data_IF_416141920156
#
_entry.id   IF_416141920156
#
_cell.length_a   1.000
_cell.length_b   1.000
_cell.length_c   1.000
_cell.angle_alpha   90.00
_cell.angle_beta   90.00
_cell.angle_gamma   90.00
#
_symmetry.space_group_name_H-M   'P 1'
#
loop_
_entity.id
_entity.type
_entity.pdbx_description
1 polymer ?
#
# COMPACT_ATOMS: atom_id res chain seq x y z
N UNK A 1 23.08 8.42 13.58
CA UNK A 1 22.00 7.73 13.24
C UNK A 1 21.82 7.44 11.76
N UNK A 2 21.12 6.63 10.84
CA UNK A 2 21.65 6.61 9.36
C UNK A 2 20.27 7.30 8.86
N UNK A 3 20.79 8.37 8.17
CA UNK A 3 20.31 9.33 7.38
C UNK A 3 19.12 9.50 6.21
N UNK A 4 19.99 7.90 5.83
CA UNK A 4 18.83 7.39 4.69
C UNK A 4 17.15 6.83 4.85
N UNK A 5 16.73 6.21 6.20
CA UNK A 5 15.42 6.02 6.22
C UNK A 5 15.09 7.05 7.02
N UNK A 6 13.47 7.16 6.38
CA UNK A 6 12.37 7.63 6.85
C UNK A 6 11.75 7.14 8.31
N UNK A 7 11.30 5.16 8.08
CA UNK A 7 10.94 4.66 9.02
C UNK A 7 11.98 3.51 9.60
N UNK A 8 12.52 3.24 10.64
CA UNK A 8 12.98 2.38 11.06
C UNK A 8 11.90 2.05 12.63
N UNK A 9 11.75 0.70 12.52
CA UNK A 9 10.91 -0.14 13.05
C UNK A 9 11.50 -1.24 13.46
N UNK A 10 11.34 -1.53 14.94
CA UNK A 10 12.38 -2.88 15.56
C UNK A 10 11.75 -3.63 16.64
N UNK A 11 10.66 -4.73 16.08
CA UNK A 11 10.42 -5.46 17.40
C UNK A 11 9.17 -5.07 17.31
N UNK A 12 8.38 -4.40 16.65
CA UNK A 12 6.87 -3.74 16.96
C UNK A 12 6.01 -4.83 17.02
N UNK A 13 5.37 -4.77 17.98
CA UNK A 13 4.31 -5.64 18.39
C UNK A 13 3.00 -5.05 18.99
N UNK A 14 1.88 -5.62 18.66
CA UNK A 14 0.56 -5.04 19.29
C UNK A 14 -0.20 -6.11 19.03
N UNK A 15 -0.74 -6.01 20.19
CA UNK A 15 -1.98 -6.65 20.57
C UNK A 15 -3.39 -6.18 20.92
N UNK A 16 -4.49 -7.06 21.00
CA UNK A 16 -5.60 -7.12 21.37
C UNK A 16 -6.54 -8.06 21.75
N UNK A 17 -6.59 -7.78 23.01
CA UNK A 17 -6.62 -9.41 23.88
C UNK A 17 -5.50 -10.14 23.99
N UNK A 18 -5.99 -11.40 23.37
CA UNK A 18 -5.36 -12.23 23.17
C UNK A 18 -4.51 -12.61 21.58
N UNK A 19 -4.88 -11.36 20.84
CA UNK A 19 -4.62 -11.41 19.16
C UNK A 19 -4.07 -10.84 19.01
N UNK A 20 -2.46 -11.16 18.77
CA UNK A 20 -1.63 -10.58 17.99
C UNK A 20 -1.69 -10.20 16.80
N UNK A 21 -1.70 -8.71 16.63
CA UNK A 21 -2.24 -8.27 15.18
C UNK A 21 -1.00 -7.73 14.27
N UNK A 22 0.17 -7.64 15.28
CA UNK A 22 0.95 -7.16 14.28
C UNK A 22 2.20 -8.20 15.88
N UNK A 23 3.70 -8.79 15.07
CA UNK A 23 4.03 -9.66 15.63
C UNK A 23 5.50 -9.78 15.75
N UNK A 24 6.15 -8.78 16.53
CA UNK A 24 7.53 -8.67 16.35
C UNK A 24 8.41 -8.41 14.81
N UNK A 25 7.76 -7.16 14.89
CA UNK A 25 7.34 -6.66 12.65
C UNK A 25 8.58 -5.70 13.07
N UNK A 26 9.87 -6.21 12.25
CA UNK A 26 10.83 -4.96 11.73
C UNK A 26 10.66 -4.48 10.39
N UNK A 27 11.12 -3.38 10.18
CA UNK A 27 11.16 -2.71 9.04
C UNK A 27 11.87 -1.76 8.66
N UNK A 28 12.80 -0.97 7.82
CA UNK A 28 12.70 -0.07 7.26
C UNK A 28 12.16 0.60 6.30
N UNK A 29 12.12 2.33 5.67
CA UNK A 29 11.59 2.80 4.41
C UNK A 29 12.65 3.22 4.59
N UNK A 30 13.38 3.34 3.06
CA UNK A 30 13.58 4.55 2.66
C UNK A 30 13.28 6.33 2.39
N UNK A 31 13.80 7.17 2.38
CA UNK A 31 13.73 8.36 1.64
C UNK A 31 13.43 8.41 0.98
N UNK A 32 12.31 9.05 0.20
CA UNK A 32 11.53 8.66 -1.46
C UNK A 32 11.54 8.04 -1.86
N UNK A 33 11.16 6.79 -0.96
CA UNK A 33 11.03 5.19 -1.70
C UNK A 33 9.27 5.21 -1.81
N UNK A 34 8.82 5.08 -2.66
CA UNK A 34 7.34 4.40 -2.41
C UNK A 34 7.21 2.58 -2.23
N UNK A 35 6.63 2.58 -0.98
CA UNK A 35 7.02 1.55 -0.37
C UNK A 35 5.62 0.59 0.11
N UNK A 36 5.19 -0.73 0.07
CA UNK A 36 3.73 -0.99 -0.07
C UNK A 36 3.93 -2.20 0.79
N UNK A 37 2.71 -2.53 2.07
CA UNK A 37 2.26 -3.49 2.16
C UNK A 37 1.13 -4.21 1.87
N UNK A 38 1.80 -5.60 1.08
CA UNK A 38 0.90 -6.08 0.83
C UNK A 38 0.19 -7.35 1.27
N UNK A 39 -1.35 -7.83 1.39
CA UNK A 39 -1.46 -8.61 2.28
C UNK A 39 -2.78 -8.88 2.60
N UNK A 40 -3.43 -10.18 2.86
CA UNK A 40 -4.74 -10.19 3.03
C UNK A 40 -5.40 -9.22 4.47
N UNK A 41 -6.90 -9.51 3.85
CA UNK A 41 -7.78 -8.28 4.88
C UNK A 41 -7.30 -9.61 6.60
N UNK A 42 -7.31 -8.45 7.53
CA UNK A 42 -6.82 -9.27 9.20
C UNK A 42 -5.04 -9.64 9.06
N UNK A 43 -4.59 -9.28 8.26
CA UNK A 43 -2.94 -9.43 7.65
C UNK A 43 -2.20 -8.15 9.32
N UNK A 44 -2.80 -7.40 9.33
CA UNK A 44 -2.19 -6.19 9.92
C UNK A 44 -1.87 -5.11 9.92
N UNK A 45 -1.79 -4.76 7.79
CA UNK A 45 -1.90 -3.74 7.39
C UNK A 45 -2.08 -2.17 8.32
N UNK A 46 -3.69 -2.51 8.22
CA UNK A 46 -4.35 -1.21 9.19
C UNK A 46 -3.45 -1.02 10.46
N UNK A 47 -3.44 -1.90 11.14
CA UNK A 47 -3.16 -1.79 12.78
C UNK A 47 -1.84 -1.01 12.69
N UNK A 48 -0.90 -1.98 11.77
CA UNK A 48 0.99 -1.08 11.21
C UNK A 48 0.60 -0.04 11.11
N UNK A 49 -0.17 1.03 9.98
CA UNK A 49 -0.18 1.77 9.48
C UNK A 49 -0.47 3.29 10.99
N UNK A 50 -1.78 3.04 11.83
CA UNK A 50 -1.91 3.22 13.00
C UNK A 50 -1.10 3.28 14.25
N UNK A 51 -0.41 2.55 13.95
CA UNK A 51 0.56 2.57 15.02
C UNK A 51 1.98 3.48 14.64
N UNK A 52 2.32 3.11 13.08
CA UNK A 52 3.27 4.09 12.57
C UNK A 52 3.37 5.35 12.98
N UNK A 53 1.46 5.41 12.65
CA UNK A 53 1.02 7.08 12.30
C UNK A 53 0.92 8.24 14.01
N UNK A 54 0.84 7.34 15.30
CA UNK A 54 0.55 7.51 16.47
C UNK A 54 -0.75 7.61 16.30
N UNK A 55 -1.74 7.08 15.76
CA UNK A 55 -3.06 6.78 15.72
C UNK A 55 -3.90 5.45 16.69
N UNK A 56 -2.77 4.87 16.90
CA UNK A 56 -2.56 3.79 18.40
C UNK A 56 -1.30 3.75 18.98
N UNK A 57 -1.11 3.26 20.43
CA UNK A 57 -0.47 2.99 21.20
C UNK A 57 0.44 1.44 20.06
N UNK A 58 1.24 1.11 20.91
CA UNK A 58 1.95 -0.18 20.34
C UNK A 58 2.30 -1.24 22.01
N UNK A 59 2.72 -2.23 21.81
CA UNK A 59 2.78 -2.97 23.25
C UNK A 59 4.76 -3.05 23.80
N UNK A 60 5.20 -3.57 22.41
CA UNK A 60 6.63 -3.58 22.14
C UNK A 60 7.14 -3.27 21.09
N UNK A 61 8.45 -3.07 21.20
CA UNK A 61 9.01 -2.30 20.05
C UNK A 61 9.60 -1.19 20.40
N UNK A 62 10.03 -1.10 18.91
CA UNK A 62 10.51 0.90 18.95
C UNK A 62 10.12 1.70 17.07
N UNK A 63 9.54 3.18 17.59
CA UNK A 63 9.49 3.18 15.75
C UNK A 63 9.78 4.45 15.62
N UNK A 64 11.10 4.60 14.77
CA UNK A 64 11.40 5.98 14.76
C UNK A 64 10.77 6.59 13.45
N UNK A 65 10.61 7.51 13.39
CA UNK A 65 9.92 8.46 12.06
C UNK A 65 10.56 9.35 11.81
N UNK A 66 11.16 9.55 10.50
CA UNK A 66 11.86 11.02 9.80
C UNK A 66 12.86 11.35 11.59
N UNK A 67 13.81 10.48 12.49
CA UNK A 67 14.84 10.23 12.95
C UNK A 67 14.32 10.82 14.64
N UNK A 68 12.60 10.94 14.44
CA UNK A 68 11.95 10.72 16.35
C UNK A 68 11.65 9.80 16.51
N UNK A 69 11.65 9.69 17.56
CA UNK A 69 11.15 8.35 18.74
C UNK A 69 9.78 9.01 18.42
N UNK A 70 8.47 8.01 17.97
CA UNK A 70 7.33 8.51 18.05
C UNK A 70 6.31 8.16 19.79
N UNK A 71 6.94 7.80 20.47
CA UNK A 71 7.11 7.62 21.69
C UNK A 71 7.27 8.84 22.33
N UNK A 72 8.39 9.28 22.35
CA UNK A 72 9.60 10.53 22.93
C UNK A 72 9.08 11.78 22.43
N UNK A 73 9.44 11.25 21.36
CA UNK A 73 9.05 12.70 20.36
C UNK A 73 8.06 13.31 19.25
N UNK A 74 6.44 12.55 20.11
CA UNK A 74 5.66 12.34 19.09
C UNK A 74 5.07 13.33 18.36
N UNK A 75 5.25 14.71 18.78
CA UNK A 75 4.87 16.01 18.02
C UNK A 75 5.99 16.24 16.78
N UNK A 76 6.99 16.09 17.02
CA UNK A 76 7.85 16.01 15.92
C UNK A 76 7.53 14.77 14.78
N UNK A 77 7.78 13.42 15.23
CA UNK A 77 7.23 12.91 14.42
C UNK A 77 5.86 13.06 13.84
N UNK A 78 4.73 13.55 14.26
CA UNK A 78 3.62 13.70 13.81
C UNK A 78 3.43 15.14 12.54
N UNK A 79 4.36 15.84 13.09
CA UNK A 79 4.74 17.07 11.79
C UNK A 79 5.11 16.73 10.58
N UNK A 80 5.86 14.95 10.68
CA UNK A 80 6.68 14.47 9.37
C UNK A 80 5.48 13.51 8.49
N UNK A 81 4.60 13.53 9.32
CA UNK A 81 3.24 12.85 8.75
C UNK A 81 2.39 13.16 8.22
N UNK A 82 2.03 12.59 6.67
CA UNK A 82 0.35 13.08 6.17
C UNK A 82 -0.02 11.60 6.35
N UNK A 83 -1.34 11.63 6.72
CA UNK A 83 -2.55 10.09 7.05
C UNK A 83 -3.81 10.14 6.47
N UNK A 84 -3.97 9.34 5.26
CA UNK A 84 -5.20 8.81 4.74
C UNK A 84 -5.55 7.52 5.16
N UNK A 85 -6.55 7.48 5.91
CA UNK A 85 -7.18 6.07 6.78
C UNK A 85 -8.32 5.80 5.43
N UNK A 86 -8.68 4.92 5.29
CA UNK A 86 -9.43 3.79 4.47
C UNK A 86 -10.89 4.60 4.51
N UNK A 87 -11.38 4.67 5.43
CA UNK A 87 -12.52 6.15 5.26
C UNK A 87 -12.17 7.39 5.34
N UNK A 88 -12.54 7.92 4.33
CA UNK A 88 -11.94 9.68 4.27
C UNK A 88 -12.54 10.29 5.42
N UNK A 89 -12.09 11.17 5.59
CA UNK A 89 -12.32 11.77 7.01
C UNK A 89 -12.53 13.49 6.30
N UNK A 90 -13.28 13.77 5.80
CA UNK A 90 -13.67 15.15 5.26
C UNK A 90 -15.03 15.43 5.35
N UNK A 91 -14.98 16.69 5.54
CA UNK A 91 -16.37 17.35 6.33
C UNK A 91 -17.43 17.22 4.93
N UNK A 92 -18.18 16.89 4.42
CA UNK A 92 -19.02 16.83 3.55
C UNK A 92 -19.87 18.36 3.21
N UNK A 93 -20.01 18.88 4.64
CA UNK A 93 -20.80 20.06 4.04
C UNK A 93 -19.72 21.17 4.21
N UNK A 94 -18.91 21.01 4.06
CA UNK A 94 -18.11 21.73 3.64
C UNK A 94 -17.26 22.23 2.63
N UNK A 95 -17.02 22.78 1.95
CA UNK A 95 -16.15 22.94 0.54
C UNK A 95 -14.69 22.35 0.48
N UNK A 96 -14.10 22.28 -0.92
CA UNK A 96 -12.61 22.06 -0.63
C UNK A 96 -12.01 22.50 -0.01
N UNK A 97 -12.03 24.20 -0.33
CA UNK A 97 -11.14 24.94 0.26
C UNK A 97 -11.82 25.14 1.94
N UNK A 98 -12.63 25.24 2.57
CA UNK A 98 -12.58 24.83 3.93
C UNK A 98 -12.00 23.91 4.53
N UNK A 99 -12.28 22.18 4.15
CA UNK A 99 -11.62 21.34 4.40
C UNK A 99 -10.20 21.19 4.50
N UNK A 100 -9.50 21.95 3.24
CA UNK A 100 -8.58 22.02 3.28
C UNK A 100 -7.80 23.23 4.63
N UNK A 101 -8.24 24.53 4.79
CA UNK A 101 -8.09 25.60 5.65
C UNK A 101 -8.23 24.92 7.23
N UNK A 102 -9.45 24.07 7.46
CA UNK A 102 -9.57 23.09 8.40
C UNK A 102 -8.51 22.28 8.92
N UNK A 103 -7.76 21.67 7.72
CA UNK A 103 -6.65 20.46 7.89
C UNK A 103 -5.44 22.09 8.04
N UNK A 104 -5.25 23.14 7.61
CA UNK A 104 -4.06 23.96 8.12
C UNK A 104 -4.08 24.28 9.49
N UNK A 105 -5.67 24.76 9.92
CA UNK A 105 -5.79 24.67 11.63
C UNK A 105 -5.58 23.94 12.27
N UNK A 106 -5.73 22.68 12.36
CA UNK A 106 -5.06 21.27 13.21
C UNK A 106 -3.95 21.15 12.93
N UNK A 107 -2.94 21.53 11.99
CA UNK A 107 -1.74 21.52 11.54
C UNK A 107 -1.12 22.55 11.98
N UNK A 108 -1.75 23.45 13.35
CA UNK A 108 -1.15 24.68 13.66
C UNK A 108 -0.26 25.42 12.25
N UNK A 109 -0.83 25.72 11.06
CA UNK A 109 0.44 26.62 10.35
C UNK A 109 -0.11 28.09 10.69
N UNK A 110 1.08 28.57 10.44
CA UNK A 110 0.92 30.32 10.87
C UNK A 110 -0.17 31.03 9.58
N UNK A 111 -0.95 31.95 10.09
CA UNK A 111 -2.18 32.57 9.65
C UNK A 111 -1.66 32.68 7.89
N UNK A 112 -0.52 33.54 8.18
CA UNK A 112 0.12 33.74 6.77
C UNK A 112 0.22 33.02 5.52
N UNK A 113 0.50 31.86 5.89
CA UNK A 113 0.88 31.03 5.24
C UNK A 113 -0.44 30.15 4.12
N UNK A 114 -1.07 29.67 5.24
CA UNK A 114 -2.44 29.10 5.02
C UNK A 114 -2.98 29.14 3.56
N UNK A 115 -3.12 30.36 3.19
CA UNK A 115 -3.94 30.46 1.52
C UNK A 115 -2.82 30.62 0.59
N UNK A 116 -1.95 30.62 0.70
CA UNK A 116 -0.75 30.48 -0.27
C UNK A 116 -0.48 28.92 -0.36
N UNK A 117 -0.38 28.21 0.51
CA UNK A 117 -0.18 26.22 0.73
C UNK A 117 -1.73 26.09 -0.19
N UNK A 118 -2.50 26.77 0.47
CA UNK A 118 -3.83 25.58 -0.09
C UNK A 118 -3.99 26.43 -1.58
N UNK A 119 -3.78 27.22 -1.92
CA UNK A 119 -3.88 27.75 -3.48
C UNK A 119 -2.82 26.85 -4.33
N UNK A 120 -1.79 27.05 -4.14
CA UNK A 120 -0.53 26.11 -4.36
C UNK A 120 -1.05 24.13 -4.20
N UNK A 121 -1.09 23.98 -3.29
CA UNK A 121 -1.57 21.98 -3.57
C UNK A 121 -3.00 22.50 -4.38
N UNK A 122 -3.94 23.16 -4.42
CA UNK A 122 -4.77 23.50 -5.28
C UNK A 122 -4.96 23.43 -6.91
N UNK A 123 -3.63 24.19 -7.08
CA UNK A 123 -3.22 24.18 -8.50
C UNK A 123 -2.33 22.98 -8.61
N UNK A 124 -1.31 22.62 -8.13
CA UNK A 124 -0.94 20.91 -8.07
C UNK A 124 -1.16 20.03 -8.69
N UNK A 125 -2.70 19.52 -7.83
CA UNK A 125 -3.39 18.34 -7.87
C UNK A 125 -4.41 18.49 -9.26
N UNK A 126 -4.50 19.86 -9.85
CA UNK A 126 -5.51 20.36 -10.74
C UNK A 126 -7.31 20.62 -10.42
N UNK A 127 -7.19 21.32 -8.68
CA UNK A 127 -8.80 21.40 -8.17
C UNK A 127 -9.29 22.87 -8.38
N UNK A 128 -8.73 23.49 -9.50
CA UNK A 128 -9.31 24.82 -9.66
C UNK A 128 -10.67 25.09 -9.74
N UNK A 129 -11.44 24.12 -10.52
CA UNK A 129 -12.71 24.34 -10.76
C UNK A 129 -13.32 23.38 -9.62
N UNK A 130 -13.23 22.71 -8.58
CA UNK A 130 -13.72 22.23 -7.24
C UNK A 130 -13.70 23.37 -6.14
N UNK A 131 -12.48 24.04 -6.29
CA UNK A 131 -12.17 24.70 -5.05
C UNK A 131 -13.23 24.89 -4.26
N UNK A 132 -14.05 25.40 -4.66
CA UNK A 132 -15.79 25.70 -4.29
C UNK A 132 -16.66 25.39 -3.69
N UNK A 133 -16.52 23.82 -4.81
CA UNK A 133 -17.70 22.87 -4.42
C UNK A 133 -17.48 22.03 -3.14
N UNK A 134 -19.06 22.02 -2.45
CA UNK A 134 -18.49 20.96 -1.33
C UNK A 134 -18.26 19.63 -1.27
N UNK A 135 -17.60 19.05 -0.53
CA UNK A 135 -17.11 17.34 -0.81
C UNK A 135 -18.24 16.63 -0.85
N UNK A 136 -19.48 16.87 -0.33
CA UNK A 136 -20.31 15.94 -0.55
C UNK A 136 -20.39 15.47 -2.15
N UNK A 137 -20.45 16.79 -3.08
CA UNK A 137 -21.10 16.76 -4.21
C UNK A 137 -19.82 16.10 -5.49
N UNK A 138 -18.91 15.76 -4.78
CA UNK A 138 -17.76 15.05 -5.57
C UNK A 138 -17.95 13.65 -5.99
N UNK A 139 -17.08 13.11 -6.71
CA UNK A 139 -16.92 11.85 -6.99
C UNK A 139 -16.24 11.42 -6.40
N UNK A 140 -15.95 9.55 -6.04
CA UNK A 140 -14.84 9.24 -5.22
C UNK A 140 -13.80 9.36 -5.05
N UNK A 141 -13.38 9.57 -6.77
CA UNK A 141 -11.61 10.25 -6.96
C UNK A 141 -11.48 11.34 -6.50
N UNK A 142 -12.03 12.49 -7.23
CA UNK A 142 -12.43 13.99 -6.51
C UNK A 142 -12.08 13.76 -4.99
N UNK A 143 -13.06 12.72 -4.02
CA UNK A 143 -13.17 13.02 -2.49
C UNK A 143 -11.60 12.31 -1.96
N UNK A 144 -11.03 11.51 -2.36
CA UNK A 144 -9.60 10.51 -2.49
C UNK A 144 -8.54 11.75 -2.86
N UNK A 145 -8.67 12.39 -4.09
CA UNK A 145 -7.37 13.51 -3.93
C UNK A 145 -7.62 14.38 -2.92
N UNK A 146 -8.91 15.53 -2.73
CA UNK A 146 -9.38 15.96 -1.35
C UNK A 146 -8.05 15.74 -0.43
N UNK A 147 -8.35 14.55 0.40
CA UNK A 147 -8.18 13.81 1.81
C UNK A 147 -6.58 13.86 1.12
N UNK A 148 -6.04 13.73 0.09
CA UNK A 148 -4.58 13.77 -0.07
C UNK A 148 -4.14 14.94 0.15
N UNK A 149 -4.79 15.97 -0.43
CA UNK A 149 -4.43 17.50 -0.29
C UNK A 149 -4.21 18.03 1.13
N UNK A 150 -5.30 17.70 1.44
CA UNK A 150 -5.44 18.07 3.06
C UNK A 150 -4.50 17.19 3.65
N UNK A 151 -4.08 16.22 3.59
CA UNK A 151 -2.65 15.41 4.39
C UNK A 151 -1.77 15.82 4.00
N UNK A 152 -1.51 16.83 3.22
CA UNK A 152 -0.13 17.63 2.31
C UNK A 152 0.32 18.77 2.60
N UNK A 153 -0.73 19.60 3.23
CA UNK A 153 -1.16 20.75 3.55
C UNK A 153 0.05 21.34 4.58
N UNK A 154 0.47 21.00 5.75
CA UNK A 154 1.48 21.11 6.48
C UNK A 154 3.01 20.75 6.00
N UNK A 155 3.16 20.08 4.61
CA UNK A 155 4.09 19.89 4.16
C UNK A 155 5.26 18.64 4.95
N UNK A 156 4.29 17.28 5.03
CA UNK A 156 4.86 16.30 5.54
C UNK A 156 6.16 15.81 4.45
N UNK A 157 6.95 14.55 4.98
CA UNK A 157 7.88 14.35 4.44
C UNK A 157 7.20 12.82 4.05
N UNK A 158 6.55 12.33 4.57
CA UNK A 158 5.83 10.52 4.97
C UNK A 158 4.90 10.51 4.55
N UNK A 159 4.08 9.99 3.96
CA UNK A 159 2.58 10.01 3.20
C UNK A 159 1.82 8.45 3.90
N UNK A 160 1.24 8.55 4.58
CA UNK A 160 0.88 7.19 4.89
C UNK A 160 -0.58 6.81 4.23
N UNK A 161 -0.95 5.82 3.23
CA UNK A 161 -1.90 5.68 2.62
C UNK A 161 -2.86 4.04 3.07
N UNK A 162 -3.57 4.31 3.63
CA UNK A 162 -4.34 3.08 4.22
C UNK A 162 -5.40 2.55 2.89
N UNK A 163 -5.31 1.12 2.13
CA UNK A 163 -6.19 0.85 1.20
C UNK A 163 -6.42 1.97 0.24
N UNK A 164 -5.79 3.25 -0.35
CA UNK A 164 -6.03 4.44 -1.39
C UNK A 164 -6.88 4.39 -2.20
N UNK A 165 -7.12 3.04 -3.44
CA UNK A 165 -7.62 2.60 -4.05
C UNK A 165 -9.14 1.96 -4.17
N UNK A 166 -9.27 1.55 -2.89
CA UNK A 166 -10.42 0.85 -2.77
C UNK A 166 -11.71 1.37 -2.64
N UNK A 167 -12.45 1.18 -3.87
CA UNK A 167 -14.29 1.91 -4.07
C UNK A 167 -13.59 2.48 -5.26
N UNK A 168 -12.44 2.61 -5.69
CA UNK A 168 -12.65 3.74 -7.04
C UNK A 168 -13.08 2.53 -8.34
N UNK A 169 -13.20 3.61 -9.21
CA UNK A 169 -13.49 2.61 -10.53
C UNK A 169 -11.94 3.12 -11.00
N UNK A 170 -11.96 2.05 -12.22
CA UNK A 170 -10.47 2.35 -12.94
C UNK A 170 -10.09 3.82 -13.68
N UNK A 171 -10.88 4.51 -14.08
CA UNK A 171 -10.52 5.97 -14.50
C UNK A 171 -10.36 6.47 -13.06
N UNK A 172 -10.64 6.59 -11.97
CA UNK A 172 -10.49 7.09 -11.08
C UNK A 172 -8.82 6.82 -10.34
N UNK A 173 -8.87 4.82 -9.81
CA UNK A 173 -7.62 4.34 -9.55
C UNK A 173 -6.52 4.83 -9.93
N UNK A 174 -6.58 5.03 -11.55
CA UNK A 174 -5.10 5.43 -12.49
C UNK A 174 -4.91 6.82 -12.39
N UNK A 175 -5.81 7.64 -12.15
CA UNK A 175 -5.69 9.12 -12.16
C UNK A 175 -5.00 9.10 -10.55
N UNK A 176 -5.31 8.74 -9.14
CA UNK A 176 -4.69 8.57 -8.44
C UNK A 176 -3.28 8.49 -8.26
N UNK A 177 -2.77 6.83 -9.28
CA UNK A 177 -1.95 6.16 -9.27
C UNK A 177 -1.16 7.82 -9.88
N UNK A 178 -1.27 8.04 -10.82
CA UNK A 178 -0.11 9.43 -11.16
C UNK A 178 -0.56 10.34 -10.38
N UNK A 179 -1.22 10.59 -9.30
CA UNK A 179 -0.87 11.81 -8.64
C UNK A 179 0.54 11.26 -7.63
N UNK A 180 0.42 9.75 -7.10
CA UNK A 180 1.06 9.40 -5.93
C UNK A 180 2.64 9.30 -6.52
N UNK A 181 2.36 9.13 -8.09
CA UNK A 181 3.83 8.47 -8.69
C UNK A 181 4.54 10.25 -8.64
N UNK A 182 3.66 11.33 -9.29
CA UNK A 182 3.66 12.49 -9.42
C UNK A 182 4.50 13.18 -7.90
N UNK A 183 3.67 12.78 -6.59
CA UNK A 183 3.96 12.90 -5.39
C UNK A 183 5.67 12.57 -4.68
N UNK A 184 5.90 11.34 -5.40
CA UNK A 184 6.84 10.45 -5.26
C UNK A 184 8.34 11.32 -5.96
N UNK A 185 7.79 11.05 -7.42
CA UNK A 185 8.75 12.08 -8.06
C UNK A 185 9.30 13.05 -7.45
N UNK A 186 8.55 13.85 -6.85
CA UNK A 186 8.80 15.24 -6.32
C UNK A 186 9.32 15.01 -4.88
N UNK A 187 9.88 14.34 -4.36
CA UNK A 187 10.68 13.34 -2.99
C UNK A 187 9.52 13.27 -1.97
N UNK A 188 8.49 13.03 -2.30
CA UNK A 188 7.31 12.79 -1.26
C UNK A 188 7.78 11.03 -0.78
N UNK A 189 7.96 10.71 0.56
CA UNK A 189 8.34 9.14 0.83
C UNK A 189 6.73 8.34 0.93
N UNK A 190 6.09 7.92 0.12
CA UNK A 190 4.67 6.89 0.32
C UNK A 190 4.95 5.88 0.91
N UNK A 191 4.63 5.40 1.79
CA UNK A 191 3.86 4.01 2.65
C UNK A 191 2.39 4.41 2.32
N UNK A 192 1.95 2.81 1.42
CA UNK A 192 0.63 2.33 1.27
C UNK A 192 0.43 0.78 1.64
N UNK A 193 -0.76 0.31 2.03
CA UNK A 193 -1.03 -0.84 2.31
C UNK A 193 -2.29 -1.01 1.05
N UNK A 194 -2.14 -2.29 1.25
CA UNK A 194 -2.86 -3.01 -0.24
C UNK A 194 -3.26 -4.01 -0.49
N UNK A 195 -4.26 -4.66 -1.06
CA UNK A 195 -4.97 -6.03 -1.02
C UNK A 195 -4.73 -6.29 -2.72
N UNK A 196 -4.57 -5.26 -3.33
CA UNK A 196 -4.22 -5.52 -5.02
C UNK A 196 -3.04 -5.15 -5.77
N UNK A 197 -2.64 -6.51 -5.81
CA UNK A 197 -1.02 -6.86 -6.21
C UNK A 197 -1.00 -5.85 -7.76
N UNK A 198 -1.68 -5.92 -8.71
CA UNK A 198 -1.23 -4.47 -9.58
C UNK A 198 -1.12 -3.25 -8.71
N UNK A 199 -1.56 -2.87 -7.74
CA UNK A 199 -1.39 -1.25 -7.20
C UNK A 199 0.02 -1.63 -7.01
N UNK A 200 0.84 -2.69 -5.65
CA UNK A 200 1.97 -2.85 -5.21
C UNK A 200 2.99 -2.73 -6.47
N UNK A 201 2.48 -3.72 -7.45
CA UNK A 201 3.64 -3.72 -8.65
C UNK A 201 4.02 -2.58 -9.52
N UNK A 202 2.82 -2.13 -9.95
CA UNK A 202 2.81 -0.70 -11.14
C UNK A 202 3.08 0.43 -10.17
N UNK A 203 3.75 0.67 -8.61
CA UNK A 203 3.37 1.87 -8.04
C UNK A 203 4.93 1.59 -7.39
N UNK A 204 4.89 0.23 -6.89
CA UNK A 204 6.12 0.70 -5.62
C UNK A 204 7.12 0.41 -5.98
N UNK A 205 8.48 0.75 -5.69
CA UNK A 205 9.83 0.46 -5.63
C UNK A 205 10.07 -0.75 -4.71
N UNK A 206 10.11 -1.06 -3.68
CA UNK A 206 9.70 -2.20 -2.48
C UNK A 206 8.34 -2.78 -2.09
N UNK A 207 8.55 -3.85 -2.18
CA UNK A 207 6.99 -4.36 -1.54
C UNK A 207 7.07 -5.17 -0.31
N UNK A 208 6.59 -5.94 0.92
CA UNK A 208 6.50 -6.57 1.85
C UNK A 208 5.62 -7.19 1.91
N UNK A 209 5.73 -8.62 1.70
CA UNK A 209 4.44 -9.23 1.94
C UNK A 209 4.14 -9.52 4.00
N UNK A 210 2.66 -9.04 4.17
CA UNK A 210 2.58 -9.38 5.32
C UNK A 210 1.04 -10.29 5.60
N UNK A 211 1.36 -11.21 6.58
CA UNK A 211 0.64 -12.13 7.05
C UNK A 211 0.75 -12.05 8.46
N UNK A 212 -0.85 -12.76 9.12
CA UNK A 212 -0.44 -12.49 10.31
C UNK A 212 0.13 -11.97 11.38
N UNK A 213 0.52 -10.10 11.19
CA UNK A 213 1.25 -9.47 11.46
C UNK A 213 2.78 -9.59 11.51
N UNK A 214 3.17 -10.21 10.54
CA UNK A 214 4.71 -10.70 10.30
C UNK A 214 4.85 -10.60 8.92
N UNK A 215 5.93 -9.57 8.40
CA UNK A 215 6.80 -9.60 7.22
C UNK A 215 7.12 -11.15 6.87
N UNK A 216 6.59 -11.62 5.92
CA UNK A 216 7.09 -13.02 4.91
C UNK A 216 7.89 -12.63 4.35
N UNK A 217 7.86 -11.42 3.42
CA UNK A 217 9.18 -11.87 2.51
C UNK A 217 9.13 -9.89 2.15
N UNK A 218 10.11 -9.35 1.45
CA UNK A 218 10.46 -8.39 1.42
C UNK A 218 11.67 -7.94 0.07
N UNK A 219 11.45 -7.16 -0.95
CA UNK A 219 12.19 -6.77 -2.42
C UNK A 219 11.21 -5.96 -2.80
N UNK A 220 11.78 -5.79 -4.29
CA UNK A 220 11.08 -5.06 -5.29
C UNK A 220 10.13 -5.98 -5.96
N UNK A 221 8.99 -5.58 -6.68
CA UNK A 221 8.32 -6.73 -7.04
C UNK A 221 8.96 -7.35 -8.03
N UNK A 222 9.91 -7.26 -9.09
CA UNK A 222 10.90 -7.58 -9.61
C UNK A 222 11.48 -8.82 -8.94
N UNK A 223 12.31 -8.56 -7.66
CA UNK A 223 12.44 -10.11 -7.13
C UNK A 223 11.90 -10.69 -6.64
N UNK A 224 11.05 -10.17 -5.99
CA UNK A 224 9.88 -11.26 -5.24
C UNK A 224 9.41 -12.59 -6.31
N UNK A 225 9.05 -11.52 -7.40
CA UNK A 225 8.55 -12.28 -8.36
C UNK A 225 9.53 -13.87 -9.06
N UNK A 226 10.71 -13.28 -8.92
CA UNK A 226 12.26 -14.26 -9.00
C UNK A 226 12.40 -14.86 -8.33
N UNK A 227 11.69 -14.86 -7.07
CA UNK A 227 12.26 -15.90 -5.99
C UNK A 227 11.70 -17.36 -5.84
N UNK A 228 10.72 -17.16 -6.88
CA UNK A 228 10.17 -19.23 -7.04
C UNK A 228 10.18 -19.24 -8.60
N UNK A 229 11.18 -18.35 -9.64
CA UNK A 229 11.23 -18.81 -11.18
C UNK A 229 10.53 -17.40 -11.95
N UNK A 230 11.38 -17.30 -13.32
CA UNK A 230 11.48 -16.67 -13.74
C UNK A 230 10.38 -16.55 -15.21
N UNK A 231 9.71 -17.79 -15.07
CA UNK A 231 8.30 -17.92 -16.08
C UNK A 231 7.74 -18.44 -15.10
N UNK A 232 6.41 -18.69 -16.17
CA UNK A 232 5.28 -19.55 -15.53
C UNK A 232 4.50 -19.77 -16.34
N UNK A 233 4.43 -21.48 -16.38
CA UNK A 233 3.08 -22.09 -17.26
C UNK A 233 1.98 -22.26 -16.25
N UNK A 234 0.92 -21.69 -16.26
CA UNK A 234 -0.36 -22.04 -16.14
C UNK A 234 -1.13 -22.77 -17.04
N UNK A 235 -1.45 -23.95 -16.48
CA UNK A 235 -2.32 -24.92 -17.25
C UNK A 235 -3.42 -25.18 -16.18
N UNK A 236 -4.54 -25.55 -17.53
CA UNK A 236 -5.58 -25.93 -16.36
C UNK A 236 -6.08 -27.18 -17.59
N UNK A 237 -6.46 -28.44 -17.43
CA UNK A 237 -7.63 -29.79 -18.12
C UNK A 237 -8.68 -29.48 -17.61
N UNK A 238 -9.74 -31.06 -18.04
CA UNK A 238 -11.13 -31.27 -17.85
C UNK A 238 -11.54 -31.27 -16.84
N UNK A 239 -10.61 -31.06 -15.33
CA UNK A 239 -10.78 -30.47 -13.42
C UNK A 239 -11.51 -28.86 -13.71
N UNK A 240 -11.02 -28.18 -14.76
CA UNK A 240 -11.17 -26.68 -14.66
C UNK A 240 -10.32 -26.40 -13.80
N UNK A 241 -9.18 -26.91 -13.03
CA UNK A 241 -8.49 -26.40 -12.21
C UNK A 241 -7.16 -25.86 -12.48
N UNK A 242 -6.68 -24.30 -12.53
CA UNK A 242 -5.85 -23.92 -13.07
C UNK A 242 -4.68 -24.25 -12.17
N UNK A 243 -3.39 -24.85 -12.78
CA UNK A 243 -2.38 -25.07 -12.30
C UNK A 243 -1.30 -24.58 -12.37
N UNK A 244 -0.23 -23.92 -11.80
CA UNK A 244 0.48 -23.48 -11.97
C UNK A 244 2.29 -23.91 -11.39
N UNK A 245 3.70 -23.93 -12.71
CA UNK A 245 5.14 -24.67 -12.39
C UNK A 245 5.73 -23.39 -12.69
N UNK A 246 6.62 -23.58 -12.03
CA UNK A 246 7.93 -22.21 -12.41
C UNK A 246 8.98 -22.84 -12.62
N UNK A 247 9.48 -21.75 -13.57
CA UNK A 247 10.58 -22.69 -14.30
C UNK A 247 12.21 -20.90 -14.20
N UNK A 248 13.07 -21.32 -13.98
CA UNK A 248 14.15 -20.27 -14.45
C UNK A 248 14.60 -19.91 -15.69
N UNK A 249 14.13 -20.88 -16.79
CA UNK A 249 14.37 -20.12 -18.26
C UNK A 249 13.34 -20.62 -19.14
N UNK A 250 13.50 -19.40 -20.18
CA UNK A 250 12.17 -19.73 -21.01
C UNK A 250 12.12 -21.07 -21.54
N UNK A 251 12.83 -21.91 -22.04
CA UNK A 251 12.76 -23.05 -22.75
C UNK A 251 12.79 -24.05 -21.44
N UNK A 252 13.25 -23.74 -20.13
CA UNK A 252 12.16 -25.29 -19.64
C UNK A 252 10.70 -24.96 -19.48
N UNK A 253 10.34 -23.62 -19.46
CA UNK A 253 8.82 -23.57 -19.57
C UNK A 253 7.96 -24.22 -20.39
N UNK A 254 8.95 -23.68 -21.98
CA UNK A 254 8.22 -24.26 -23.51
C UNK A 254 8.56 -25.92 -23.37
N UNK A 255 9.86 -25.72 -22.74
CA UNK A 255 9.56 -27.89 -22.78
C UNK A 255 8.99 -28.33 -22.06
N UNK A 256 8.62 -28.12 -20.48
CA UNK A 256 7.31 -28.78 -20.11
C UNK A 256 5.66 -28.59 -20.61
N UNK A 257 5.69 -27.07 -21.44
CA UNK A 257 4.52 -26.88 -21.77
C UNK A 257 4.18 -28.12 -22.78
N UNK A 258 5.12 -28.52 -23.74
CA UNK A 258 4.68 -29.69 -24.64
C UNK A 258 4.58 -30.85 -24.42
N UNK A 259 4.45 -31.37 -23.03
CA UNK A 259 3.93 -32.69 -22.32
C UNK A 259 2.53 -32.27 -22.42
N UNK A 260 1.81 -31.60 -22.20
CA UNK A 260 0.51 -30.72 -22.38
C UNK A 260 -0.47 -31.38 -23.42
N UNK A 261 -1.32 -32.00 -24.09
CA UNK A 261 -2.32 -32.45 -25.32
C UNK A 261 -3.17 -31.35 -25.21
N UNK A 262 -4.40 -31.42 -26.65
CA UNK A 262 -4.91 -30.41 -27.21
C UNK A 262 -6.27 -30.29 -26.24
N UNK A 263 -6.23 -31.38 -25.00
CA UNK A 263 -7.06 -30.70 -23.92
C UNK A 263 -7.07 -29.95 -22.66
N UNK A 264 -5.80 -30.13 -22.78
CA UNK A 264 -5.36 -28.56 -22.09
C UNK A 264 -4.77 -27.41 -22.64
N UNK A 265 -5.71 -26.03 -22.05
CA UNK A 265 -5.49 -25.14 -21.92
C UNK A 265 -3.99 -24.92 -21.47
N UNK A 266 -2.70 -24.05 -22.06
CA UNK A 266 -1.68 -23.96 -21.34
C UNK A 266 -0.97 -22.67 -21.83
N UNK A 267 -0.38 -21.94 -20.89
CA UNK A 267 -0.02 -20.54 -21.22
C UNK A 267 1.33 -20.50 -20.66
N UNK A 268 2.46 -19.79 -21.15
CA UNK A 268 3.65 -19.63 -20.79
C UNK A 268 4.00 -17.93 -20.85
N UNK A 269 4.24 -17.59 -19.56
CA UNK A 269 4.50 -16.05 -19.37
C UNK A 269 5.64 -15.75 -18.67
N UNK A 270 5.74 -14.77 -17.99
CA UNK A 270 7.00 -14.16 -17.66
C UNK A 270 5.85 -14.43 -15.95
N UNK A 271 6.77 -14.66 -14.75
CA UNK A 271 6.39 -14.70 -13.73
C UNK A 271 6.54 -13.52 -12.98
N UNK A 272 5.11 -12.83 -12.29
CA UNK A 272 4.72 -11.54 -11.53
C UNK A 272 4.74 -11.93 -10.06
N UNK A 273 4.24 -10.52 -9.84
CA UNK A 273 4.14 -10.58 -8.13
C UNK A 273 3.08 -11.06 -7.46
N UNK A 274 1.94 -11.48 -8.90
CA UNK A 274 0.91 -12.34 -7.83
C UNK A 274 0.92 -13.65 -7.89
N UNK A 275 2.00 -14.74 -8.43
CA UNK A 275 2.90 -15.99 -8.57
C UNK A 275 3.21 -15.84 -7.32
N UNK A 276 4.30 -14.89 -7.42
CA UNK A 276 5.15 -15.08 -5.73
C UNK A 276 4.03 -15.01 -4.41
N UNK A 277 3.02 -13.92 -4.87
CA UNK A 277 2.78 -13.65 -3.70
C UNK A 277 1.68 -14.84 -2.91
N UNK A 278 1.04 -15.80 -4.00
CA UNK A 278 0.24 -16.70 -4.10
C UNK A 278 0.95 -17.99 -3.13
N UNK A 279 1.93 -18.48 -3.85
CA UNK A 279 3.17 -19.48 -3.34
C UNK A 279 3.59 -19.14 -2.46
N UNK A 280 4.07 -17.98 -1.96
CA UNK A 280 4.67 -17.46 -0.68
C UNK A 280 3.57 -17.71 0.22
N UNK A 281 2.71 -17.17 0.53
CA UNK A 281 1.28 -16.99 1.20
C UNK A 281 0.67 -17.95 1.22
N UNK A 282 0.57 -19.17 0.25
CA UNK A 282 -0.96 -20.04 0.24
C UNK A 282 -1.80 -19.47 -0.19
N UNK A 283 -1.95 -18.30 -0.48
CA UNK A 283 -3.39 -17.97 -0.24
C UNK A 283 -3.56 -17.39 -2.16
N UNK A 284 -4.92 -18.31 -2.60
CA UNK A 284 -5.03 -17.55 -3.77
C UNK A 284 -5.68 -16.26 -3.95
N UNK A 285 -6.04 -15.38 -4.91
CA UNK A 285 -7.00 -14.64 -4.88
C UNK A 285 -7.93 -14.83 -5.95
N UNK A 286 -9.20 -15.21 -5.53
CA UNK A 286 -10.64 -15.24 -6.33
C UNK A 286 -11.05 -14.12 -7.26
N UNK A 287 -11.98 -14.29 -8.20
CA UNK A 287 -12.24 -13.70 -9.38
C UNK A 287 -12.62 -11.89 -8.64
N UNK A 288 -13.17 -11.61 -7.70
CA UNK A 288 -13.42 -10.66 -6.82
C UNK A 288 -12.80 -10.11 -6.20
N UNK A 289 -10.99 -10.20 -6.23
CA UNK A 289 -10.39 -9.77 -5.34
C UNK A 289 -9.80 -10.05 -4.11
N UNK A 290 -10.85 -10.89 -4.03
CA UNK A 290 -10.77 -11.79 -2.37
C UNK A 290 -9.64 -12.87 -2.13
N UNK A 291 -9.09 -12.72 -1.02
CA UNK A 291 -8.11 -14.01 -1.27
C UNK A 291 -8.79 -15.34 -0.67
N UNK A 292 -8.91 -16.60 -1.29
CA UNK A 292 -9.46 -17.71 -0.92
C UNK A 292 -7.83 -18.54 -0.37
N UNK A 293 -8.32 -19.39 0.89
CA UNK A 293 -7.31 -20.09 1.07
C UNK A 293 -7.07 -21.26 0.13
N UNK A 294 -5.38 -21.78 0.05
CA UNK A 294 -5.35 -22.56 -0.84
C UNK A 294 -5.77 -23.88 0.06
N UNK A 295 -6.51 -24.92 -0.72
CA UNK A 295 -7.26 -26.11 0.08
C UNK A 295 -5.72 -26.89 0.51
N UNK A 296 -5.83 -27.26 1.96
CA UNK A 296 -5.19 -28.15 2.40
C UNK A 296 -4.72 -29.70 1.29
N UNK A 297 -3.59 -29.57 1.62
CA UNK A 297 -3.09 -30.59 0.81
C UNK A 297 -3.67 -31.68 1.90
N UNK A 298 -4.17 -32.52 1.63
CA UNK A 298 -4.24 -34.04 2.14
C UNK A 298 -3.35 -34.70 2.23
N UNK A 299 -2.64 -34.58 3.33
CA UNK A 299 -1.17 -35.86 3.61
C UNK A 299 -1.99 -37.04 3.28
N UNK A 300 -1.63 -37.93 2.23
CA UNK A 300 -1.98 -39.36 2.28
C UNK A 300 -3.15 -40.49 2.89
N UNK A 301 -3.23 -40.96 1.76
CA UNK A 301 -3.58 -42.25 2.27
C UNK A 301 -2.42 -43.44 0.98
#
# INVERSE_FOLDING_TARGET
MDDDYIIDVKGLTKLYGDKRAIDGLDMKVRRGEMYAFLGPNGAGKTTTVRALSTLTGFDEGSVMIDGYDIVKNPMEAKAAIGVIQQHISLDKDLTVWENMMSHALYQQMPKADRKKRIDQLSEYIGLGDYYNYKVDNLSGGWKKRVAIVCALVHNPKLLFLDEPTVGLDIQARRGLWDLLRKLNNDGMTIFLTTHYIEEAESLCNRVSFIEKGKIIAEGTPEDLAHKIGRFTVEYYGLDRNTKYAYFESRQEADDFSKQFDDTYTVTVRRTNLEDAFVEMTGNRIGDNGFMLKKPEKKEGA
#
